data_IF_991960985830
#
_entry.id   IF_991960985830
#
_cell.length_a   1.000
_cell.length_b   1.000
_cell.length_c   1.000
_cell.angle_alpha   90.00
_cell.angle_beta   90.00
_cell.angle_gamma   90.00
#
_symmetry.space_group_name_H-M   'P 1'
#
loop_
_entity.id
_entity.type
_entity.pdbx_description
1 polymer ?
#
# COMPACT_ATOMS: atom_id res chain seq x y z
N UNK A 1 8.17 33.00 7.58
CA UNK A 1 8.06 33.88 6.55
C UNK A 1 6.78 32.57 5.85
N UNK A 2 7.42 31.57 5.70
CA UNK A 2 6.68 30.72 5.22
C UNK A 2 5.40 30.04 5.78
N UNK A 3 5.12 30.22 7.29
CA UNK A 3 4.14 29.75 7.76
C UNK A 3 2.86 30.90 7.74
N UNK A 4 3.33 31.96 7.39
CA UNK A 4 2.31 33.17 7.13
C UNK A 4 1.90 32.82 5.46
N UNK A 5 2.99 32.63 4.56
CA UNK A 5 2.15 32.56 3.27
C UNK A 5 1.09 30.99 3.16
N UNK A 6 1.50 29.82 3.72
CA UNK A 6 0.66 28.97 3.91
C UNK A 6 -0.51 29.43 4.63
N UNK A 7 -0.72 30.18 5.43
CA UNK A 7 -2.09 30.73 6.26
C UNK A 7 -2.70 31.38 5.52
N UNK A 8 -2.34 32.40 4.69
CA UNK A 8 -2.85 33.03 3.57
C UNK A 8 -3.60 32.25 2.54
N UNK A 9 -3.15 31.45 1.86
CA UNK A 9 -3.29 30.49 0.95
C UNK A 9 -4.34 29.72 1.42
N UNK A 10 -4.46 29.07 2.33
CA UNK A 10 -5.95 28.53 3.57
C UNK A 10 -6.78 29.42 3.35
N UNK A 11 -6.53 30.97 4.27
CA UNK A 11 -7.55 31.62 4.28
C UNK A 11 -8.17 31.76 2.76
N UNK A 12 -7.40 32.10 1.82
CA UNK A 12 -7.86 32.49 0.02
C UNK A 12 -8.82 31.05 -0.54
N UNK A 13 -8.56 30.39 -0.21
CA UNK A 13 -8.87 29.11 -0.80
C UNK A 13 -10.57 28.56 0.02
N UNK A 14 -10.17 29.18 1.45
CA UNK A 14 -11.78 28.52 2.22
C UNK A 14 -12.36 29.82 2.25
N UNK A 15 -12.14 31.15 1.86
CA UNK A 15 -12.93 32.36 1.16
C UNK A 15 -13.94 32.10 -0.01
N UNK A 16 -13.05 31.16 -1.05
CA UNK A 16 -13.35 31.37 -2.42
C UNK A 16 -14.51 29.77 -2.07
N UNK A 17 -14.34 28.98 -1.72
CA UNK A 17 -15.36 27.89 -1.17
C UNK A 17 -16.33 28.25 -0.75
N UNK A 18 -16.62 29.27 0.42
CA UNK A 18 -17.71 29.66 0.91
C UNK A 18 -18.26 30.54 -0.31
N UNK A 19 -17.83 31.27 -1.02
CA UNK A 19 -18.30 32.37 -2.17
C UNK A 19 -19.18 31.24 -2.96
N UNK A 20 -18.67 30.38 -3.56
CA UNK A 20 -18.88 29.45 -4.49
C UNK A 20 -20.20 28.80 -3.67
N UNK A 21 -20.37 28.26 -3.04
CA UNK A 21 -21.11 27.14 -2.17
C UNK A 21 -22.24 27.93 -1.48
N UNK A 22 -21.90 29.45 -1.03
CA UNK A 22 -22.95 30.40 -0.38
C UNK A 22 -24.82 30.43 -0.74
N UNK A 23 -25.30 30.25 -2.12
CA UNK A 23 -26.13 30.28 -2.22
C UNK A 23 -26.77 28.65 -2.04
N UNK A 24 -26.09 27.86 -1.45
CA UNK A 24 -26.50 26.75 -1.04
C UNK A 24 -26.86 26.10 0.31
N UNK A 25 -24.85 26.02 0.62
CA UNK A 25 -24.57 25.92 1.92
C UNK A 25 -23.88 26.68 2.49
N UNK A 26 -24.49 27.20 3.78
CA UNK A 26 -23.09 27.84 4.98
C UNK A 26 -22.41 26.98 5.76
N UNK A 27 -21.14 27.35 5.37
CA UNK A 27 -19.74 26.64 5.80
C UNK A 27 -19.95 27.28 7.45
N UNK A 28 -19.63 26.10 7.90
CA UNK A 28 -19.18 25.94 9.44
C UNK A 28 -17.64 25.96 9.46
N UNK A 29 -17.31 24.78 9.98
CA UNK A 29 -15.61 24.45 10.31
C UNK A 29 -15.25 23.27 9.39
N UNK A 30 -14.36 23.30 8.91
CA UNK A 30 -13.22 22.13 9.03
C UNK A 30 -13.38 20.92 9.44
N UNK A 31 -13.45 19.45 9.10
CA UNK A 31 -14.10 18.88 10.41
C UNK A 31 -12.66 17.30 9.78
N UNK A 32 -12.07 17.63 8.45
CA UNK A 32 -11.33 16.51 8.54
C UNK A 32 -10.38 16.88 6.80
N UNK A 33 -8.96 16.59 6.52
CA UNK A 33 -8.49 17.43 5.62
C UNK A 33 -7.56 15.59 5.76
N UNK A 34 -7.35 15.89 4.31
CA UNK A 34 -6.40 14.12 4.04
C UNK A 34 -6.28 14.25 2.53
N UNK A 35 -5.54 13.08 2.07
CA UNK A 35 -4.84 13.34 0.74
C UNK A 35 -6.37 12.92 -0.32
N UNK A 36 -7.47 12.57 -0.16
CA UNK A 36 -8.56 12.74 -0.61
C UNK A 36 -9.12 13.82 -0.82
N UNK A 37 -9.02 15.08 -0.10
CA UNK A 37 -9.73 15.92 -0.24
C UNK A 37 -9.90 16.85 1.73
N UNK A 38 -10.75 17.88 1.28
CA UNK A 38 -11.25 18.73 2.71
C UNK A 38 -12.48 18.26 2.91
N UNK A 39 -12.88 18.13 4.05
CA UNK A 39 -14.02 17.76 4.58
C UNK A 39 -14.73 19.27 5.55
N UNK A 40 -15.76 19.91 5.30
CA UNK A 40 -16.56 20.88 5.79
C UNK A 40 -18.10 20.39 6.51
N UNK A 41 -18.05 20.86 7.71
CA UNK A 41 -19.40 20.80 8.57
C UNK A 41 -19.93 22.13 7.99
N UNK A 42 -21.23 21.73 7.07
CA UNK A 42 -21.96 23.09 6.57
C UNK A 42 -23.14 22.71 7.01
N UNK A 43 -24.30 23.91 6.90
CA UNK A 43 -25.58 23.92 6.98
C UNK A 43 -26.39 23.93 5.49
N UNK A 44 -27.15 23.41 5.18
CA UNK A 44 -27.72 23.37 3.61
C UNK A 44 -29.38 24.24 4.29
N UNK A 45 -29.14 25.08 3.46
CA UNK A 45 -30.24 26.79 3.21
C UNK A 45 -31.21 26.23 3.38
N UNK A 46 -31.08 24.84 2.72
CA UNK A 46 -32.94 25.40 1.95
C UNK A 46 -33.56 24.42 2.86
N UNK A 47 -32.80 22.94 3.18
CA UNK A 47 -33.37 22.18 4.14
C UNK A 47 -33.36 22.81 5.79
N UNK A 48 -32.63 23.35 5.93
CA UNK A 48 -31.70 23.90 7.07
C UNK A 48 -31.18 22.93 8.09
N UNK A 49 -30.69 22.13 7.19
CA UNK A 49 -29.91 21.13 8.30
C UNK A 49 -28.39 20.89 8.38
N UNK A 50 -27.89 19.91 9.08
CA UNK A 50 -26.64 19.75 9.47
C UNK A 50 -26.12 19.18 8.02
N UNK A 51 -25.04 19.31 7.14
CA UNK A 51 -24.55 18.17 6.29
C UNK A 51 -22.56 18.16 6.04
N UNK A 52 -22.30 17.24 5.77
CA UNK A 52 -20.85 17.40 5.32
C UNK A 52 -20.76 17.51 3.79
N UNK A 53 -19.68 18.60 3.67
CA UNK A 53 -19.46 19.09 2.44
C UNK A 53 -17.86 18.39 2.11
N UNK A 54 -17.68 17.45 1.01
CA UNK A 54 -16.13 16.84 0.89
C UNK A 54 -15.96 17.37 -0.83
N UNK A 55 -14.85 18.03 -1.01
CA UNK A 55 -14.13 18.62 -1.79
C UNK A 55 -13.24 17.82 -2.42
N UNK A 56 -13.16 17.37 -3.75
CA UNK A 56 -11.69 17.46 -4.21
C UNK A 56 -10.58 18.31 -4.16
N UNK A 57 -9.27 17.67 -3.76
CA UNK A 57 -8.10 18.65 -3.87
C UNK A 57 -8.30 19.54 -5.23
N UNK A 58 -8.02 20.99 -5.31
CA UNK A 58 -7.62 21.34 -6.51
C UNK A 58 -6.66 21.08 -7.48
N UNK A 59 -5.22 20.27 -6.98
CA UNK A 59 -4.41 19.86 -7.81
C UNK A 59 -5.04 18.45 -8.19
N UNK A 60 -5.99 17.73 -7.79
CA UNK A 60 -6.70 16.67 -8.14
C UNK A 60 -7.74 16.74 -9.25
N UNK A 61 -8.71 18.21 -8.75
CA UNK A 61 -9.80 18.82 -9.69
C UNK A 61 -9.37 18.72 -11.06
N UNK A 62 -7.78 19.58 -11.38
CA UNK A 62 -7.68 19.63 -12.51
C UNK A 62 -7.28 18.77 -13.63
N UNK A 63 -7.48 17.29 -13.26
CA UNK A 63 -6.76 16.35 -14.21
C UNK A 63 -8.23 15.78 -14.15
N UNK A 64 -9.10 16.17 -15.81
CA UNK A 64 -9.89 16.05 -16.44
C UNK A 64 -10.38 14.13 -15.76
N UNK A 65 -9.45 13.25 -15.92
CA UNK A 65 -9.74 11.66 -15.96
C UNK A 65 -9.96 11.55 -14.39
N UNK A 66 -9.58 12.32 -13.30
CA UNK A 66 -9.97 11.93 -11.92
C UNK A 66 -11.02 12.70 -11.70
N UNK A 67 -11.10 14.25 -12.06
CA UNK A 67 -12.38 14.50 -11.52
C UNK A 67 -13.45 13.71 -12.12
N UNK A 68 -13.75 13.22 -13.92
CA UNK A 68 -14.78 12.36 -14.11
C UNK A 68 -15.20 11.18 -13.25
N UNK A 69 -14.21 10.56 -13.11
CA UNK A 69 -13.93 9.23 -11.92
C UNK A 69 -14.99 9.81 -10.86
N UNK A 70 -14.37 10.58 -10.05
CA UNK A 70 -14.81 10.93 -8.64
C UNK A 70 -16.39 11.61 -8.45
N UNK A 71 -16.71 12.38 -9.80
CA UNK A 71 -18.25 12.74 -9.96
C UNK A 71 -18.78 11.17 -9.95
N UNK A 72 -18.56 10.13 -11.22
CA UNK A 72 -18.75 8.94 -11.44
C UNK A 72 -19.18 7.56 -9.79
N UNK A 73 -17.94 8.02 -9.46
CA UNK A 73 -18.20 7.33 -8.07
C UNK A 73 -18.79 7.68 -7.38
N UNK A 74 -18.75 8.71 -6.87
CA UNK A 74 -19.91 9.80 -6.16
C UNK A 74 -21.46 9.41 -6.41
N UNK A 75 -21.52 9.27 -7.57
CA UNK A 75 -23.12 8.97 -8.19
C UNK A 75 -23.19 7.94 -8.32
N UNK A 76 -22.21 7.23 -8.16
CA UNK A 76 -22.81 5.40 -7.92
C UNK A 76 -22.98 5.49 -6.42
N UNK A 77 -21.97 5.72 -5.75
CA UNK A 77 -22.33 5.76 -3.74
C UNK A 77 -23.25 6.09 -3.82
N UNK A 78 -24.05 7.23 -4.32
CA UNK A 78 -25.15 7.70 -4.09
C UNK A 78 -26.12 6.62 -4.47
N UNK A 79 -26.51 6.24 -4.74
CA UNK A 79 -27.71 5.20 -4.94
C UNK A 79 -27.84 4.08 -4.12
N UNK A 80 -26.59 4.26 -2.79
CA UNK A 80 -26.25 3.88 -1.39
C UNK A 80 -27.76 3.94 -0.12
N UNK A 81 -29.02 3.28 0.05
CA UNK A 81 -29.72 3.90 1.02
C UNK A 81 -29.06 2.41 1.89
N UNK A 82 -28.58 2.96 3.29
CA UNK A 82 -29.16 2.07 3.98
C UNK A 82 -28.66 2.55 5.26
N UNK A 83 -29.00 2.01 6.59
CA UNK A 83 -28.81 2.83 7.87
C UNK A 83 -27.43 2.86 8.52
N UNK A 84 -26.93 2.07 8.45
CA UNK A 84 -25.01 2.22 8.34
C UNK A 84 -24.04 3.24 7.61
N UNK A 85 -24.95 2.95 6.69
CA UNK A 85 -24.20 3.91 5.16
C UNK A 85 -24.38 5.53 5.77
N UNK A 86 -23.58 6.51 5.10
CA UNK A 86 -23.65 7.73 5.62
C UNK A 86 -24.25 8.07 4.03
N UNK A 87 -25.31 8.59 4.16
CA UNK A 87 -26.11 9.04 2.56
C UNK A 87 -25.60 10.16 2.14
N UNK A 88 -25.33 9.84 0.74
CA UNK A 88 -24.66 11.03 -0.28
C UNK A 88 -26.26 11.65 -0.83
N UNK A 89 -25.71 12.87 -0.46
CA UNK A 89 -27.12 13.98 -1.06
C UNK A 89 -26.94 14.64 -2.40
N UNK A 90 -26.13 15.32 -2.86
CA UNK A 90 -25.92 15.79 -4.08
C UNK A 90 -24.10 15.69 -4.53
N UNK A 91 -24.30 15.62 -5.78
CA UNK A 91 -22.83 15.75 -6.23
C UNK A 91 -22.75 16.83 -7.20
N UNK A 92 -21.40 17.45 -7.27
CA UNK A 92 -21.99 19.16 -8.30
C UNK A 92 -20.61 19.61 -8.54
N UNK A 93 -20.32 19.90 -9.43
CA UNK A 93 -19.39 20.97 -10.05
C UNK A 93 -19.73 22.82 -10.23
N UNK A 94 -19.11 23.03 -9.46
CA UNK A 94 -19.16 24.63 -9.22
C UNK A 94 -17.80 25.83 -9.38
N UNK A 95 -17.77 26.66 -9.83
CA UNK A 95 -16.65 27.79 -9.15
C UNK A 95 -15.16 26.99 -9.52
N UNK A 96 -14.98 25.96 -10.54
CA UNK A 96 -13.78 25.09 -10.24
C UNK A 96 -13.56 24.42 -9.30
N UNK A 97 -14.74 24.18 -8.51
CA UNK A 97 -14.39 23.19 -7.11
C UNK A 97 -15.53 21.73 -7.49
N UNK A 98 -14.69 20.78 -7.31
CA UNK A 98 -15.74 19.37 -7.22
C UNK A 98 -15.85 19.14 -5.92
N UNK A 99 -17.12 18.84 -5.89
CA UNK A 99 -17.12 18.37 -4.15
C UNK A 99 -18.88 16.86 -4.33
N UNK A 100 -18.78 16.52 -3.25
CA UNK A 100 -19.96 15.90 -3.05
C UNK A 100 -20.67 16.14 -1.86
N UNK A 101 -21.69 16.46 -1.20
CA UNK A 101 -22.62 16.67 -0.37
C UNK A 101 -23.31 15.46 0.44
N UNK A 102 -22.82 15.69 1.86
CA UNK A 102 -23.26 13.65 2.56
C UNK A 102 -24.13 13.87 3.64
N UNK A 103 -24.80 13.10 4.14
CA UNK A 103 -25.11 13.35 5.78
C UNK A 103 -24.23 14.12 6.75
N UNK A 104 -24.28 14.70 7.92
CA UNK A 104 -23.26 15.18 9.11
C UNK A 104 -23.56 14.20 9.98
N UNK A 105 -23.24 13.33 10.49
CA UNK A 105 -23.31 12.94 11.58
C UNK A 105 -21.99 13.13 12.18
N UNK A 106 -23.35 13.82 13.68
CA UNK A 106 -22.36 14.20 14.72
C UNK A 106 -21.95 12.86 15.85
N UNK A 107 -20.98 13.03 15.99
CA UNK A 107 -19.92 12.08 16.56
C UNK A 107 -18.59 11.83 16.05
N UNK A 108 -17.76 11.26 16.68
CA UNK A 108 -16.44 10.38 16.47
C UNK A 108 -16.27 9.35 15.23
N UNK A 109 -14.92 9.43 14.82
CA UNK A 109 -14.29 8.62 13.78
C UNK A 109 -14.20 7.12 14.74
N UNK A 110 -14.11 6.06 14.35
CA UNK A 110 -13.74 4.68 15.49
C UNK A 110 -11.68 4.71 15.52
N UNK A 111 -11.36 6.11 14.51
CA UNK A 111 -9.78 5.69 14.80
C UNK A 111 -9.71 6.37 15.98
N UNK A 112 -10.70 7.64 16.27
CA UNK A 112 -10.61 8.98 17.53
C UNK A 112 -10.90 8.16 18.92
N UNK A 113 -11.92 7.25 18.60
CA UNK A 113 -12.32 6.50 19.26
C UNK A 113 -11.46 5.13 20.28
N UNK A 114 -10.61 4.50 18.79
CA UNK A 114 -9.31 3.89 19.74
C UNK A 114 -8.52 4.73 20.15
N UNK A 115 -7.68 5.95 19.36
CA UNK A 115 -6.91 6.46 20.56
C UNK A 115 -6.81 7.27 21.57
N UNK A 116 -8.45 7.67 21.68
CA UNK A 116 -8.42 8.71 23.04
C UNK A 116 -8.89 7.37 24.07
N UNK A 117 -9.53 6.19 23.75
CA UNK A 117 -10.13 5.52 24.72
C UNK A 117 -9.41 3.75 24.93
N UNK A 118 -8.61 3.71 23.97
CA UNK A 118 -7.79 2.22 23.48
C UNK A 118 -8.92 1.04 22.97
N UNK A 119 -8.24 0.08 23.48
CA UNK A 119 -8.74 -1.54 22.91
C UNK A 119 -10.67 -1.31 23.48
N UNK A 120 -11.47 -1.80 22.48
CA UNK A 120 -12.54 -1.71 22.68
C UNK A 120 -13.22 -3.03 23.41
N UNK A 121 -14.19 -3.26 24.32
CA UNK A 121 -14.74 -4.26 24.58
C UNK A 121 -15.64 -5.06 24.06
N UNK A 122 -14.79 -6.72 24.01
CA UNK A 122 -15.48 -7.55 22.74
C UNK A 122 -16.86 -7.56 22.36
N UNK A 123 -17.95 -7.12 23.40
CA UNK A 123 -19.31 -7.06 22.34
C UNK A 123 -19.72 -6.23 21.65
N UNK A 124 -18.81 -4.68 22.16
CA UNK A 124 -18.98 -3.25 21.36
C UNK A 124 -18.46 -3.60 20.00
N UNK A 125 -17.31 -4.79 19.94
CA UNK A 125 -16.23 -4.96 18.55
C UNK A 125 -17.66 -5.98 17.54
N UNK A 126 -18.40 -6.92 18.29
CA UNK A 126 -19.09 -7.69 17.73
C UNK A 126 -20.24 -7.00 16.96
N UNK A 127 -20.72 -5.93 17.84
CA UNK A 127 -21.92 -5.15 17.76
C UNK A 127 -21.58 -4.27 16.04
N UNK A 128 -20.39 -3.59 16.09
CA UNK A 128 -19.33 -2.52 14.98
C UNK A 128 -19.45 -3.59 13.98
N UNK A 129 -18.72 -4.72 14.22
CA UNK A 129 -18.55 -5.50 12.97
C UNK A 129 -19.63 -6.10 12.02
N UNK A 130 -20.64 -6.59 13.16
CA UNK A 130 -22.50 -7.02 11.97
C UNK A 130 -22.73 -5.77 11.75
N UNK A 131 -23.00 -4.52 11.85
CA UNK A 131 -23.26 -3.62 11.95
C UNK A 131 -22.89 -2.66 10.27
N UNK A 132 -20.94 -3.16 10.25
CA UNK A 132 -20.60 -2.85 9.39
C UNK A 132 -20.53 -3.66 7.77
N UNK A 133 -20.85 -4.94 8.40
CA UNK A 133 -20.84 -5.99 7.57
C UNK A 133 -22.44 -5.85 6.76
N UNK A 134 -23.44 -5.88 7.45
CA UNK A 134 -24.39 -5.32 7.08
C UNK A 134 -24.42 -4.11 5.93
N UNK A 135 -23.82 -3.27 5.92
CA UNK A 135 -23.45 -2.20 5.27
C UNK A 135 -22.88 -2.90 4.35
N UNK A 136 -21.41 -3.93 4.05
CA UNK A 136 -20.98 -3.88 3.08
C UNK A 136 -21.65 -5.03 1.98
N UNK A 137 -22.37 -5.87 2.82
CA UNK A 137 -23.11 -6.63 2.15
C UNK A 137 -24.44 -6.20 1.41
N UNK A 138 -24.63 -5.18 1.47
CA UNK A 138 -25.86 -4.27 0.78
C UNK A 138 -25.04 -3.44 -0.16
N UNK A 139 -23.43 -2.96 -0.16
CA UNK A 139 -23.47 -2.44 -0.98
C UNK A 139 -22.63 -3.58 -1.94
N UNK A 140 -22.07 -4.54 -1.57
CA UNK A 140 -21.50 -5.81 -2.43
C UNK A 140 -22.47 -6.23 -3.15
N UNK A 141 -23.75 -6.13 -2.97
CA UNK A 141 -25.16 -6.91 -3.41
C UNK A 141 -25.80 -5.75 -4.68
N UNK A 142 -25.18 -4.24 -4.68
CA UNK A 142 -25.11 -3.56 -5.36
C UNK A 142 -23.84 -3.16 -6.29
N UNK A 143 -23.00 -3.79 -6.12
CA UNK A 143 -22.03 -4.12 -7.17
C UNK A 143 -20.81 -3.13 -6.65
N UNK A 144 -21.29 -2.57 -5.44
CA UNK A 144 -19.81 -1.69 -4.39
C UNK A 144 -19.09 -2.14 -3.56
N UNK A 145 -18.05 -1.82 -4.24
CA UNK A 145 -16.91 -2.14 -3.27
C UNK A 145 -16.49 -1.04 -2.70
N UNK A 146 -15.60 -1.17 -0.73
CA UNK A 146 -15.60 0.18 -0.59
C UNK A 146 -13.92 0.72 -0.70
N UNK A 147 -12.96 -0.27 -0.93
CA UNK A 147 -11.50 -0.65 -1.26
C UNK A 147 -10.98 0.46 -0.01
N UNK A 148 -11.25 1.41 0.85
CA UNK A 148 -10.82 1.88 1.74
C UNK A 148 -11.23 1.31 3.13
N UNK A 149 -11.65 0.60 3.73
CA UNK A 149 -12.20 0.27 4.92
C UNK A 149 -11.19 0.75 5.71
N UNK A 150 -10.93 1.50 7.11
CA UNK A 150 -10.71 1.72 7.81
C UNK A 150 -10.86 2.87 8.99
N UNK A 151 -10.71 2.58 10.61
CA UNK A 151 -11.28 3.31 11.11
C UNK A 151 -11.47 4.38 11.49
N UNK A 152 -11.01 5.36 10.20
CA UNK A 152 -11.39 6.88 10.00
C UNK A 152 -12.41 6.97 8.89
N UNK A 153 -12.98 6.01 8.58
CA UNK A 153 -13.95 5.87 7.43
C UNK A 153 -15.31 5.37 8.09
N UNK A 154 -15.01 5.05 9.44
CA UNK A 154 -16.35 4.14 10.22
C UNK A 154 -16.44 5.39 11.48
N UNK A 155 -17.74 6.15 11.11
CA UNK A 155 -18.21 7.43 11.67
C UNK A 155 -19.01 6.42 13.05
N UNK A 156 -18.91 6.94 14.15
CA UNK A 156 -19.84 6.49 15.58
C UNK A 156 -21.17 7.89 15.98
N UNK A 157 -22.35 7.58 15.57
CA UNK A 157 -23.23 8.70 15.96
C UNK A 157 -23.08 8.89 17.65
N UNK A 158 -23.14 9.86 17.91
CA UNK A 158 -22.69 10.30 19.30
C UNK A 158 -23.96 10.23 20.27
N UNK A 159 -25.14 9.69 19.96
CA UNK A 159 -26.38 9.59 20.36
C UNK A 159 -26.98 8.25 20.28
N UNK A 160 -27.07 7.16 19.12
CA UNK A 160 -27.23 5.90 18.75
C UNK A 160 -25.53 4.99 19.26
N UNK A 161 -24.56 5.37 19.26
CA UNK A 161 -23.21 4.58 18.87
C UNK A 161 -23.26 4.17 17.63
N UNK A 162 -24.05 3.69 16.64
CA UNK A 162 -24.38 3.18 15.54
C UNK A 162 -23.53 3.50 14.58
N UNK A 163 -22.23 2.49 14.15
CA UNK A 163 -21.80 2.88 13.09
C UNK A 163 -21.87 3.26 11.90
N UNK A 164 -21.58 4.37 11.24
CA UNK A 164 -21.70 4.30 9.78
C UNK A 164 -20.59 4.90 8.92
N UNK A 165 -20.85 3.57 7.93
CA UNK A 165 -19.49 3.69 6.98
C UNK A 165 -19.13 4.92 6.18
N UNK A 166 -18.60 5.56 5.37
CA UNK A 166 -18.72 6.74 4.38
C UNK A 166 -17.66 6.66 3.29
N UNK A 167 -17.53 6.99 2.60
CA UNK A 167 -16.48 7.35 1.91
C UNK A 167 -16.08 6.30 0.39
N UNK A 168 -17.38 5.47 0.26
CA UNK A 168 -17.53 4.64 -0.79
C UNK A 168 -16.69 4.48 -1.88
N UNK A 169 -16.53 3.75 -2.26
CA UNK A 169 -15.28 3.59 -4.03
C UNK A 169 -14.87 4.94 -3.70
N UNK A 170 -14.77 5.91 -3.42
CA UNK A 170 -13.75 6.98 -3.55
C UNK A 170 -12.66 7.12 -4.44
N UNK A 171 -11.71 6.17 -3.21
CA UNK A 171 -10.01 5.64 -3.31
C UNK A 171 -9.61 5.18 -4.56
N UNK A 172 -11.09 4.39 -5.42
CA UNK A 172 -11.01 4.24 -6.81
C UNK A 172 -10.67 5.31 -7.90
N UNK A 173 -11.66 6.06 -7.88
CA UNK A 173 -11.32 7.34 -8.52
C UNK A 173 -9.95 7.84 -9.00
N UNK A 174 -9.31 7.80 -7.70
CA UNK A 174 -7.84 8.27 -7.40
C UNK A 174 -6.68 7.33 -7.82
N UNK A 175 -6.76 6.20 -8.08
CA UNK A 175 -5.64 5.21 -8.18
C UNK A 175 -5.75 4.33 -9.40
N UNK A 176 -7.27 3.95 -10.14
CA UNK A 176 -7.05 3.71 -11.30
C UNK A 176 -6.43 4.11 -12.79
N UNK A 177 -6.14 5.60 -12.37
CA UNK A 177 -4.94 6.56 -13.23
C UNK A 177 -3.92 5.23 -13.63
N UNK A 178 -3.45 5.29 -15.24
CA UNK A 178 -2.48 4.70 -15.95
C UNK A 178 -1.22 5.00 -15.22
N UNK A 179 -1.25 5.35 -14.47
CA UNK A 179 0.28 6.26 -13.36
C UNK A 179 0.24 5.12 -12.43
N UNK A 180 1.45 3.85 -12.43
CA UNK A 180 2.12 3.26 -11.58
C UNK A 180 2.76 4.50 -10.91
N UNK A 181 3.52 5.65 -11.81
CA UNK A 181 3.97 6.42 -11.31
C UNK A 181 3.46 7.53 -10.34
N UNK A 182 2.02 7.56 -9.54
CA UNK A 182 2.01 8.05 -7.94
C UNK A 182 2.86 7.21 -6.88
N UNK A 183 2.92 5.73 -7.11
CA UNK A 183 3.84 5.89 -6.62
C UNK A 183 5.19 5.97 -6.56
N UNK A 184 5.50 6.48 -7.22
CA UNK A 184 7.00 7.15 -7.34
C UNK A 184 7.06 8.53 -6.82
N UNK A 185 6.09 9.18 -6.77
CA UNK A 185 5.88 10.64 -6.22
C UNK A 185 5.78 10.25 -4.49
N UNK A 186 5.78 9.13 -4.02
CA UNK A 186 5.64 8.69 -2.30
C UNK A 186 4.37 9.39 -1.69
N UNK A 187 3.27 9.73 -2.31
CA UNK A 187 1.79 9.67 -2.12
C UNK A 187 1.56 8.66 -2.33
N UNK A 188 1.62 7.98 -1.41
CA UNK A 188 0.62 6.47 -0.65
C UNK A 188 -0.84 7.10 -1.06
N UNK A 189 -1.55 6.66 -2.26
CA UNK A 189 -3.45 6.80 -1.72
C UNK A 189 -3.47 5.57 -1.32
N UNK A 190 -4.32 6.25 0.21
CA UNK A 190 -4.87 5.09 0.82
C UNK A 190 -4.07 5.04 2.16
N UNK A 191 -4.33 4.79 2.91
CA UNK A 191 -3.63 3.96 4.47
C UNK A 191 -2.98 2.66 4.28
N UNK A 192 -1.93 2.76 3.70
CA UNK A 192 -1.46 1.05 3.91
C UNK A 192 -1.95 -0.03 4.36
N UNK A 193 -1.77 0.27 5.90
CA UNK A 193 -2.06 0.08 6.88
C UNK A 193 -3.17 -1.29 6.77
N UNK A 194 -3.93 -0.91 6.03
CA UNK A 194 -5.49 -1.75 5.92
C UNK A 194 -6.08 -2.52 5.06
N UNK A 195 -4.52 -2.32 3.60
CA UNK A 195 -5.22 -3.01 2.50
C UNK A 195 -4.83 -4.16 2.56
N UNK A 196 -5.53 -4.46 1.47
CA UNK A 196 -5.86 -6.71 1.61
C UNK A 196 -4.22 -6.80 0.97
N UNK A 197 -3.79 -8.11 0.61
CA UNK A 197 -2.86 -8.59 -0.01
C UNK A 197 -3.36 -8.44 -1.51
N UNK A 198 -4.17 -8.44 -1.97
CA UNK A 198 -4.77 -8.61 -3.59
C UNK A 198 -4.79 -7.03 -4.02
N UNK A 199 -4.96 -6.16 -2.90
CA UNK A 199 -4.28 -4.30 -3.27
C UNK A 199 -3.09 -3.85 -3.27
N UNK A 200 -2.43 -4.68 -1.99
CA UNK A 200 -0.89 -4.76 -2.25
C UNK A 200 -0.41 -5.13 -3.00
N UNK A 201 -1.00 -6.10 -4.01
CA UNK A 201 -0.29 -6.70 -5.18
C UNK A 201 -0.26 -5.65 -6.08
N UNK A 202 -1.60 -4.90 -6.18
CA UNK A 202 -1.55 -4.02 -7.38
C UNK A 202 -2.91 -4.37 -8.35
N UNK A 203 -3.45 -5.73 -7.75
CA UNK A 203 -4.76 -6.38 -8.75
C UNK A 203 -5.62 -5.56 -9.08
N UNK A 204 -5.99 -5.80 -10.05
CA UNK A 204 -6.86 -4.74 -10.87
C UNK A 204 -8.65 -5.37 -10.65
N UNK A 205 -8.65 -6.90 -10.18
CA UNK A 205 -9.79 -7.41 -10.09
C UNK A 205 -10.03 -7.51 -8.47
N UNK A 206 -10.16 -6.56 -7.61
CA UNK A 206 -10.60 -6.50 -6.37
C UNK A 206 -12.26 -6.50 -5.65
N UNK A 207 -12.64 -7.45 -5.31
CA UNK A 207 -13.83 -7.79 -5.27
C UNK A 207 -14.58 -7.44 -3.43
N UNK A 208 -15.37 -7.55 -3.01
CA UNK A 208 -15.75 -7.28 -1.55
C UNK A 208 -14.94 -8.33 -0.18
N UNK A 209 -14.47 -9.11 -0.77
CA UNK A 209 -13.56 -9.86 -0.19
C UNK A 209 -12.41 -8.81 0.67
N UNK A 210 -12.21 -8.47 -0.47
CA UNK A 210 -10.99 -7.14 0.00
C UNK A 210 -11.68 -6.46 1.38
N UNK A 211 -12.96 -5.62 1.33
CA UNK A 211 -13.07 -5.14 2.62
C UNK A 211 -13.27 -5.55 3.53
N UNK A 212 -13.87 -7.13 3.41
CA UNK A 212 -13.87 -7.75 4.45
C UNK A 212 -12.15 -8.41 4.69
N UNK A 213 -11.18 -8.75 4.51
CA UNK A 213 -9.86 -8.26 5.36
C UNK A 213 -9.18 -7.05 5.76
N UNK A 214 -9.52 -5.68 4.83
CA UNK A 214 -9.50 -4.57 5.55
C UNK A 214 -10.44 -3.96 6.89
N UNK A 215 -11.55 -5.02 7.11
CA UNK A 215 -12.99 -4.74 8.58
C UNK A 215 -11.99 -6.10 9.39
N UNK A 216 -11.16 -6.79 9.06
CA UNK A 216 -10.48 -7.77 9.98
C UNK A 216 -8.82 -7.05 10.36
N UNK A 217 -8.19 -6.08 9.92
CA UNK A 217 -7.56 -5.50 10.01
C UNK A 217 -8.10 -4.17 11.31
N UNK A 218 -9.24 -3.54 11.22
CA UNK A 218 -9.91 -2.79 11.90
C UNK A 218 -10.28 -3.56 13.13
N UNK A 219 -11.00 -4.83 12.94
CA UNK A 219 -11.21 -5.52 14.44
C UNK A 219 -10.13 -5.81 15.29
N UNK A 220 -9.52 -6.19 14.43
CA UNK A 220 -7.67 -6.56 15.43
C UNK A 220 -7.21 -5.29 16.11
N UNK A 221 -7.39 -4.24 15.16
CA UNK A 221 -6.53 -3.14 15.62
C UNK A 221 -8.13 -2.38 17.10
N UNK A 222 -9.37 -2.52 16.98
CA UNK A 222 -10.33 -2.30 17.92
C UNK A 222 -10.31 -3.05 19.27
N UNK A 223 -9.78 -4.52 18.68
CA UNK A 223 -9.48 -5.47 20.41
C UNK A 223 -8.65 -5.21 20.83
N UNK A 224 -7.12 -4.71 20.30
CA UNK A 224 -5.63 -5.35 20.87
C UNK A 224 -5.32 -3.71 21.24
N UNK A 225 -6.06 -2.61 20.64
CA UNK A 225 -5.02 -1.26 20.60
C UNK A 225 -4.30 -1.09 19.05
N UNK A 226 -3.82 -1.83 18.81
CA UNK A 226 -2.84 -2.19 17.65
C UNK A 226 -2.69 -3.08 16.38
N UNK A 227 -2.08 -2.18 15.24
CA UNK A 227 -1.96 -3.12 14.21
C UNK A 227 -2.04 -4.29 13.99
N UNK A 228 -2.40 -5.48 13.13
CA UNK A 228 -2.21 -6.80 13.02
C UNK A 228 -0.31 -6.71 12.44
N UNK A 229 -0.03 -5.83 11.82
CA UNK A 229 1.38 -5.17 11.40
C UNK A 229 1.93 -3.96 11.23
N UNK A 230 3.02 -4.11 11.87
CA UNK A 230 3.90 -2.88 11.48
C UNK A 230 4.86 -2.46 10.65
N UNK A 231 5.37 -1.55 10.42
CA UNK A 231 6.34 -1.85 9.61
C UNK A 231 7.15 -0.27 9.40
N UNK A 232 8.55 -0.13 9.47
CA UNK A 232 9.27 1.03 9.25
C UNK A 232 9.29 2.19 8.14
N UNK A 233 8.92 1.48 7.24
CA UNK A 233 8.34 1.76 5.66
C UNK A 233 7.31 1.31 4.82
N UNK A 234 6.34 2.19 4.07
CA UNK A 234 5.25 1.49 2.89
C UNK A 234 5.71 0.27 2.48
N UNK A 235 6.42 -0.15 1.87
CA UNK A 235 6.91 -1.02 0.84
C UNK A 235 6.84 -2.54 1.70
N UNK A 236 7.64 -2.34 3.09
CA UNK A 236 7.55 -3.62 4.15
C UNK A 236 6.32 -3.63 4.69
N UNK A 237 5.30 -3.02 4.96
CA UNK A 237 4.04 -3.00 5.40
C UNK A 237 3.32 -4.10 4.63
N UNK A 238 3.47 -3.29 2.82
CA UNK A 238 2.95 -4.07 2.08
C UNK A 238 3.02 -5.63 1.54
N UNK A 239 4.77 -5.90 2.12
CA UNK A 239 5.14 -7.22 2.40
C UNK A 239 4.25 -7.70 3.32
N UNK A 240 4.09 -7.22 4.21
CA UNK A 240 3.62 -8.17 5.74
C UNK A 240 2.24 -8.22 5.05
N UNK A 241 1.24 -7.35 4.88
CA UNK A 241 0.13 -7.91 4.28
C UNK A 241 0.32 -8.96 3.27
N UNK A 242 0.93 -9.01 2.05
CA UNK A 242 1.03 -10.17 1.13
C UNK A 242 1.41 -11.50 1.41
N UNK A 243 2.14 -11.52 2.75
CA UNK A 243 2.59 -13.11 2.72
C UNK A 243 3.06 -13.04 4.67
N UNK A 244 3.18 -12.08 5.15
CA UNK A 244 3.35 -12.44 7.25
C UNK A 244 2.03 -12.32 7.68
N UNK A 245 1.76 -13.40 8.10
CA UNK A 245 0.54 -14.13 9.34
C UNK A 245 0.93 -13.03 10.33
N UNK A 246 -0.46 -12.65 10.63
CA UNK A 246 -0.76 -11.39 11.78
C UNK A 246 -0.13 -12.70 13.22
N UNK A 247 -0.08 -12.11 14.12
CA UNK A 247 0.15 -13.05 15.64
C UNK A 247 -1.26 -13.24 16.04
N UNK A 248 -1.84 -14.63 16.54
CA UNK A 248 -3.32 -14.91 16.18
C UNK A 248 -3.50 -13.88 17.66
N UNK A 249 -4.93 -13.46 17.68
CA UNK A 249 -5.35 -12.05 18.16
C UNK A 249 -5.47 -12.71 19.69
N UNK A 250 -6.15 -13.95 20.13
CA UNK A 250 -5.92 -14.70 21.30
C UNK A 250 -4.27 -14.64 22.26
N UNK A 251 -3.35 -14.66 21.74
CA UNK A 251 -2.57 -14.34 22.07
C UNK A 251 -2.09 -13.00 22.58
N UNK A 252 -2.70 -12.13 21.99
CA UNK A 252 -2.42 -10.71 22.29
C UNK A 252 -3.48 -10.15 23.51
N UNK A 253 -4.78 -10.06 23.16
CA UNK A 253 -5.50 -9.49 24.00
C UNK A 253 -6.58 -10.82 24.49
N UNK A 254 -7.12 -10.57 25.23
CA UNK A 254 -8.61 -11.67 26.07
C UNK A 254 -9.81 -11.22 24.82
N UNK A 255 -10.22 -12.32 24.17
CA UNK A 255 -11.23 -12.38 23.24
C UNK A 255 -11.96 -13.40 23.18
N UNK A 256 -13.39 -13.83 23.28
CA UNK A 256 -14.19 -14.42 23.03
C UNK A 256 -13.68 -15.55 21.97
N UNK A 257 -13.17 -16.97 22.20
CA UNK A 257 -12.82 -17.60 20.58
C UNK A 257 -13.35 -17.68 19.33
N UNK A 258 -15.04 -17.20 19.50
CA UNK A 258 -15.50 -17.44 17.66
C UNK A 258 -15.30 -15.78 17.86
N UNK A 259 -15.22 -14.56 18.33
CA UNK A 259 -14.67 -13.27 17.31
C UNK A 259 -13.29 -13.63 17.46
N UNK A 260 -12.72 -13.90 17.56
CA UNK A 260 -10.89 -14.39 18.09
C UNK A 260 -10.86 -14.75 16.18
N UNK A 261 -12.05 -16.39 16.39
CA UNK A 261 -11.86 -17.08 15.31
C UNK A 261 -12.24 -16.28 13.75
N UNK A 262 -13.53 -15.24 13.77
CA UNK A 262 -13.69 -14.34 13.02
C UNK A 262 -12.97 -13.30 12.62
N UNK A 263 -11.84 -12.73 13.10
CA UNK A 263 -10.70 -12.13 13.08
C UNK A 263 -9.64 -12.69 11.63
N UNK A 264 -9.54 -13.55 12.87
CA UNK A 264 -7.83 -14.53 12.04
C UNK A 264 -8.74 -14.97 10.49
N UNK A 265 -9.59 -15.60 10.59
CA UNK A 265 -10.68 -16.03 8.96
C UNK A 265 -10.51 -14.58 8.24
N UNK A 266 -10.87 -13.36 8.81
CA UNK A 266 -10.90 -11.95 7.90
C UNK A 266 -9.64 -11.59 7.45
N UNK A 267 -8.69 -11.90 8.29
CA UNK A 267 -7.21 -11.85 7.68
C UNK A 267 -6.07 -13.06 6.99
N UNK A 268 -7.10 -14.25 6.64
CA UNK A 268 -6.31 -14.77 5.94
C UNK A 268 -6.06 -14.43 4.19
N UNK A 269 -4.55 -14.93 3.91
CA UNK A 269 -4.02 -14.26 2.91
C UNK A 269 -4.66 -14.22 1.23
N UNK A 270 -5.47 -15.81 1.14
CA UNK A 270 -5.85 -16.29 0.17
C UNK A 270 -7.19 -15.54 0.02
N UNK A 271 -8.17 -14.75 -0.93
CA UNK A 271 -9.57 -14.46 -0.68
C UNK A 271 -9.99 -15.77 -0.57
N UNK A 272 -10.21 -16.82 -1.40
CA UNK A 272 -11.18 -18.19 -1.21
C UNK A 272 -11.18 -18.65 0.54
N UNK A 273 -9.97 -18.28 1.22
CA UNK A 273 -10.03 -18.82 3.04
C UNK A 273 -10.81 -17.91 3.43
N UNK A 274 -10.70 -16.86 3.27
CA UNK A 274 -12.00 -16.00 4.06
C UNK A 274 -13.26 -16.44 3.99
N UNK A 275 -14.09 -15.37 4.47
CA UNK A 275 -15.57 -15.35 4.46
C UNK A 275 -15.47 -14.78 2.70
N UNK A 276 -16.52 -15.21 2.24
CA UNK A 276 -17.22 -15.25 0.92
C UNK A 276 -17.92 -14.37 0.35
N UNK A 277 -19.12 -13.50 1.47
CA UNK A 277 -19.79 -12.41 1.86
C UNK A 277 -19.85 -12.30 2.88
N UNK A 278 -19.98 -10.49 2.81
CA UNK A 278 -20.32 -10.10 4.16
C UNK A 278 -21.28 -10.51 4.86
N UNK A 279 -22.59 -11.05 4.39
CA UNK A 279 -23.61 -11.64 4.49
C UNK A 279 -23.27 -12.81 5.92
N UNK A 280 -22.41 -13.62 4.85
CA UNK A 280 -21.52 -14.73 6.15
C UNK A 280 -21.39 -14.36 7.28
N UNK A 281 -20.43 -13.50 7.09
CA UNK A 281 -19.72 -13.00 8.26
C UNK A 281 -21.07 -12.70 8.91
N UNK A 282 -21.91 -11.34 8.88
CA UNK A 282 -23.17 -10.87 9.84
C UNK A 282 -23.58 -12.06 9.93
N UNK A 283 -23.97 -13.22 9.36
CA UNK A 283 -24.92 -14.41 10.24
C UNK A 283 -23.74 -15.23 11.14
N UNK A 284 -22.60 -15.29 10.89
CA UNK A 284 -21.31 -15.94 11.54
C UNK A 284 -21.61 -15.11 13.08
N UNK A 285 -21.45 -13.68 13.16
CA UNK A 285 -21.13 -13.41 14.44
C UNK A 285 -22.61 -13.10 15.17
N UNK A 286 -23.91 -12.83 14.64
CA UNK A 286 -25.37 -13.43 15.28
C UNK A 286 -25.65 -14.20 16.16
N UNK A 287 -25.12 -15.43 15.29
CA UNK A 287 -24.99 -16.84 15.66
C UNK A 287 -24.15 -17.87 16.70
N UNK A 288 -22.92 -17.17 16.59
CA UNK A 288 -21.66 -17.50 17.30
C UNK A 288 -21.04 -18.67 16.20
N UNK A 289 -21.68 -19.45 14.88
CA UNK A 289 -21.14 -20.04 14.32
C UNK A 289 -20.57 -19.94 13.39
N UNK A 290 -18.67 -20.19 13.79
CA UNK A 290 -18.00 -19.25 12.90
C UNK A 290 -17.25 -20.87 11.48
N UNK A 291 -16.75 -20.78 10.73
CA UNK A 291 -16.56 -21.72 9.79
C UNK A 291 -15.60 -22.54 10.14
N UNK A 292 -15.31 -23.52 9.57
CA UNK A 292 -13.45 -23.82 10.21
C UNK A 292 -12.32 -23.37 9.76
N UNK A 293 -11.22 -22.91 10.50
CA UNK A 293 -10.29 -22.31 9.96
C UNK A 293 -9.64 -23.30 8.72
N UNK A 294 -9.36 -22.76 7.76
CA UNK A 294 -8.63 -23.31 6.37
C UNK A 294 -7.77 -24.04 7.08
N UNK A 295 -6.96 -25.23 6.31
CA UNK A 295 -6.36 -26.42 6.37
C UNK A 295 -5.43 -25.37 5.96
N UNK A 296 -5.20 -24.49 5.75
CA UNK A 296 -3.91 -23.23 5.15
C UNK A 296 -3.24 -23.05 6.34
N UNK A 297 -4.28 -22.66 7.03
CA UNK A 297 -4.18 -21.31 8.60
C UNK A 297 -3.18 -22.46 9.82
N UNK A 298 -3.24 -23.66 9.70
CA UNK A 298 -2.34 -24.45 10.27
C UNK A 298 -1.08 -24.66 9.61
N UNK A 299 -0.82 -24.58 9.16
CA UNK A 299 0.63 -24.37 8.04
C UNK A 299 1.44 -23.30 8.27
N UNK A 300 2.18 -22.99 8.88
CA UNK A 300 3.22 -21.79 9.05
C UNK A 300 3.76 -22.11 7.57
N UNK A 301 3.59 -20.98 6.67
CA UNK A 301 4.31 -20.63 5.68
C UNK A 301 5.70 -20.67 6.41
N UNK A 302 6.64 -21.18 5.08
CA UNK A 302 7.83 -21.09 5.63
C UNK A 302 8.17 -19.99 6.00
N UNK A 303 8.42 -19.29 7.40
CA UNK A 303 9.08 -17.76 7.71
C UNK A 303 10.42 -18.46 7.22
N UNK A 304 10.88 -17.38 6.07
CA UNK A 304 12.05 -16.91 5.87
C UNK A 304 12.51 -16.14 6.98
N UNK A 305 13.68 -16.63 7.92
CA UNK A 305 14.22 -15.52 9.06
C UNK A 305 14.48 -14.10 8.37
N UNK A 306 13.51 -13.10 8.87
CA UNK A 306 14.14 -11.53 8.81
C UNK A 306 14.90 -12.16 9.03
N UNK A 307 15.97 -10.87 8.09
CA UNK A 307 17.43 -10.47 8.09
C UNK A 307 18.09 -10.33 9.70
N UNK A 308 17.08 -9.94 10.43
CA UNK A 308 17.21 -9.27 11.59
C UNK A 308 17.31 -10.42 12.81
N UNK A 309 16.73 -11.62 12.53
CA UNK A 309 16.60 -12.33 13.60
C UNK A 309 17.92 -13.42 13.66
N UNK A 310 19.10 -13.23 12.67
CA UNK A 310 19.55 -13.72 12.89
C UNK A 310 21.45 -13.19 13.83
N UNK A 311 20.94 -11.78 14.60
CA UNK A 311 21.72 -11.08 15.28
C UNK A 311 21.32 -11.77 16.87
N UNK A 312 20.77 -12.20 17.15
CA UNK A 312 20.13 -12.93 18.58
C UNK A 312 20.54 -13.95 19.33
N UNK A 313 20.43 -15.05 18.72
CA UNK A 313 20.49 -16.16 18.50
C UNK A 313 21.64 -16.59 18.83
N UNK A 314 22.27 -16.39 19.27
CA UNK A 314 23.67 -17.53 20.42
C UNK A 314 23.26 -17.89 21.53
N UNK A 315 22.91 -18.94 22.29
CA UNK A 315 22.64 -19.57 23.74
C UNK A 315 21.19 -20.13 23.68
N UNK A 316 21.27 -21.25 23.56
CA UNK A 316 20.42 -22.13 24.57
C UNK A 316 20.35 -23.37 23.83
N UNK A 317 21.80 -24.66 23.95
CA UNK A 317 21.20 -26.42 23.72
C UNK A 317 20.12 -26.47 24.28
N UNK A 318 19.56 -27.83 23.27
CA UNK A 318 18.99 -29.03 23.42
C UNK A 318 18.22 -29.50 22.49
N UNK A 319 18.77 -30.47 21.96
CA UNK A 319 17.85 -32.15 21.23
C UNK A 319 16.33 -31.77 20.70
N UNK A 320 16.54 -31.84 19.35
CA UNK A 320 15.52 -31.76 18.14
C UNK A 320 15.83 -33.50 17.68
N UNK A 321 14.93 -34.17 17.35
CA UNK A 321 15.01 -35.18 15.96
C UNK A 321 15.30 -35.19 15.09
N UNK A 322 16.12 -35.99 14.39
CA UNK A 322 16.71 -35.82 12.98
C UNK A 322 15.97 -35.49 12.16
N UNK A 323 16.38 -34.20 11.56
CA UNK A 323 15.73 -33.50 10.41
C UNK A 323 16.50 -34.48 9.00
N UNK A 324 15.90 -34.67 8.07
CA UNK A 324 16.38 -35.45 6.75
C UNK A 324 16.76 -34.53 6.30
N UNK A 325 17.95 -34.38 5.59
CA UNK A 325 18.60 -32.92 4.78
C UNK A 325 17.68 -33.65 3.35
N UNK A 326 16.46 -32.38 2.81
CA UNK A 326 16.27 -32.82 1.28
C UNK A 326 17.64 -32.90 0.24
N UNK A 327 17.85 -33.36 -0.70
CA UNK A 327 19.26 -33.14 -1.40
C UNK A 327 19.19 -31.63 -2.46
N UNK A 328 20.53 -31.37 -2.02
CA UNK A 328 21.10 -30.56 -2.55
C UNK A 328 20.96 -30.39 -4.07
N UNK A 329 19.95 -29.56 -4.47
CA UNK A 329 19.87 -29.12 -5.71
C UNK A 329 21.02 -28.81 -6.21
N UNK A 330 21.46 -28.49 -7.24
CA UNK A 330 22.89 -28.26 -7.44
C UNK A 330 22.65 -27.10 -7.85
N UNK A 331 23.45 -25.92 -7.49
CA UNK A 331 23.05 -24.66 -7.78
C UNK A 331 23.37 -24.82 -9.70
N UNK A 332 23.06 -23.49 -10.74
CA UNK A 332 23.08 -23.45 -12.11
C UNK A 332 24.80 -23.67 -12.04
N UNK A 333 25.38 -24.09 -13.31
CA UNK A 333 27.10 -24.02 -13.49
C UNK A 333 27.06 -22.10 -13.32
N UNK A 334 27.66 -21.48 -12.33
CA UNK A 334 28.25 -20.27 -12.38
C UNK A 334 27.40 -19.15 -11.85
N UNK A 335 26.42 -19.81 -10.73
CA UNK A 335 26.18 -19.15 -9.66
C UNK A 335 26.27 -19.33 -8.38
N UNK A 336 26.44 -18.83 -7.28
CA UNK A 336 26.76 -18.63 -6.16
C UNK A 336 25.76 -17.43 -4.84
N UNK A 337 25.77 -17.87 -3.87
CA UNK A 337 25.32 -17.15 -2.71
C UNK A 337 26.07 -15.98 -2.43
N UNK A 338 25.86 -14.84 -2.26
CA UNK A 338 26.76 -13.34 -1.58
C UNK A 338 26.80 -13.65 -0.13
N UNK A 339 28.02 -13.78 0.32
CA UNK A 339 29.05 -13.66 1.28
C UNK A 339 27.81 -12.53 2.53
N UNK A 340 28.52 -13.08 3.88
CA UNK A 340 27.70 -12.17 4.93
C UNK A 340 28.05 -10.58 4.48
N UNK A 341 29.63 -10.87 4.24
CA UNK A 341 30.35 -9.83 4.28
C UNK A 341 29.72 -8.61 2.77
N UNK A 342 29.89 -9.23 1.77
CA UNK A 342 28.69 -8.33 0.43
C UNK A 342 27.43 -7.59 0.93
N UNK A 343 27.03 -8.96 1.77
CA UNK A 343 25.58 -8.14 2.06
C UNK A 343 25.35 -7.49 3.03
N UNK A 344 26.28 -6.92 4.03
CA UNK A 344 26.42 -6.34 5.10
C UNK A 344 26.87 -4.91 4.43
N UNK A 345 27.89 -5.00 3.39
CA UNK A 345 28.14 -3.70 2.95
C UNK A 345 27.25 -3.56 1.74
N UNK A 346 26.75 -3.98 0.99
CA UNK A 346 25.94 -3.73 -0.07
C UNK A 346 24.20 -3.22 0.69
N UNK A 347 23.62 -3.26 1.81
CA UNK A 347 23.07 -2.97 2.82
C UNK A 347 23.31 -1.67 3.80
N UNK A 348 25.05 -0.87 3.24
CA UNK A 348 25.38 -0.25 4.35
C UNK A 348 24.40 1.52 4.23
N UNK A 349 23.68 2.01 5.13
CA UNK A 349 23.33 2.82 5.01
C UNK A 349 23.18 3.89 4.05
N UNK A 350 24.95 4.69 3.90
CA UNK A 350 25.29 5.53 2.67
C UNK A 350 25.29 4.87 0.98
N UNK A 351 25.60 3.42 1.47
CA UNK A 351 25.28 2.52 -0.09
C UNK A 351 23.83 2.77 -0.91
N UNK A 352 23.48 2.49 -0.01
CA UNK A 352 21.85 2.67 -0.02
C UNK A 352 21.09 3.87 -0.35
N UNK A 353 21.49 5.14 0.47
CA UNK A 353 21.16 6.24 -0.41
C UNK A 353 21.81 6.25 -1.32
N UNK A 354 23.01 6.07 -1.69
CA UNK A 354 23.61 6.62 -2.91
C UNK A 354 23.11 6.14 -4.12
N UNK A 355 22.36 4.69 -3.99
CA UNK A 355 21.32 3.88 -4.68
C UNK A 355 20.01 4.73 -5.43
N UNK A 356 19.64 4.44 -4.20
CA UNK A 356 18.20 6.19 -4.20
C UNK A 356 18.71 6.99 -5.16
N UNK A 357 19.50 7.83 -5.35
CA UNK A 357 19.79 8.69 -6.03
C UNK A 357 20.45 8.27 -7.12
N UNK A 358 20.78 7.71 -7.62
CA UNK A 358 21.47 7.48 -8.61
C UNK A 358 20.75 6.63 -9.61
N UNK A 359 19.53 6.09 -9.21
CA UNK A 359 18.28 5.60 -10.38
C UNK A 359 17.69 6.49 -11.15
N UNK A 360 17.31 7.47 -10.45
CA UNK A 360 16.42 8.78 -11.65
C UNK A 360 17.37 9.64 -12.18
N UNK A 361 18.64 9.32 -11.46
CA UNK A 361 19.93 9.96 -12.26
C UNK A 361 20.00 9.06 -13.68
N UNK A 362 20.02 7.58 -13.88
CA UNK A 362 20.41 7.19 -14.92
C UNK A 362 19.08 7.02 -15.96
N UNK A 363 17.59 6.89 -15.13
CA UNK A 363 16.50 6.94 -16.44
C UNK A 363 16.62 8.28 -16.83
N UNK A 364 16.67 9.99 -16.24
CA UNK A 364 16.71 10.68 -16.58
C UNK A 364 17.37 10.77 -17.78
N UNK A 365 18.79 10.86 -17.65
CA UNK A 365 19.78 10.51 -18.72
C UNK A 365 19.60 9.52 -19.46
N UNK A 366 19.36 8.45 -19.25
CA UNK A 366 18.85 7.40 -20.67
C UNK A 366 17.62 8.07 -21.74
N UNK A 367 16.90 8.98 -21.10
CA UNK A 367 15.72 10.13 -21.79
C UNK A 367 16.39 10.90 -22.24
N UNK A 368 17.52 11.80 -21.62
CA UNK A 368 18.30 13.04 -22.75
C UNK A 368 18.83 12.42 -23.98
N UNK A 369 19.66 11.18 -23.52
CA UNK A 369 20.20 10.40 -24.94
C UNK A 369 19.36 10.15 -25.85
N UNK A 370 18.15 9.59 -25.38
CA UNK A 370 17.32 9.56 -26.52
C UNK A 370 16.71 10.62 -27.56
N UNK A 371 16.32 11.54 -26.92
CA UNK A 371 16.04 13.01 -26.89
C UNK A 371 17.19 13.61 -28.15
N UNK A 372 18.31 13.48 -27.70
CA UNK A 372 19.75 14.37 -28.92
C UNK A 372 19.67 13.49 -29.77
N UNK A 373 19.79 11.95 -29.51
CA UNK A 373 19.70 10.76 -30.91
C UNK A 373 18.47 11.21 -31.50
N UNK A 374 17.25 11.53 -31.39
CA UNK A 374 15.84 11.28 -31.87
C UNK A 374 15.81 13.34 -33.13
N UNK A 375 17.11 13.92 -32.59
CA UNK A 375 17.23 15.73 -32.79
C UNK A 375 16.19 16.36 -32.30
N UNK A 376 16.50 16.12 -31.00
CA UNK A 376 16.15 17.35 -30.09
C UNK A 376 16.67 17.93 -29.24
N UNK A 377 16.29 19.15 -28.61
CA UNK A 377 17.40 20.01 -27.98
C UNK A 377 18.12 19.20 -27.31
N UNK A 378 19.85 20.41 -27.86
CA UNK A 378 20.60 19.55 -26.54
C UNK A 378 20.78 19.89 -25.13
N UNK A 379 20.18 18.81 -24.31
CA UNK A 379 20.50 18.37 -23.00
C UNK A 379 21.72 18.32 -22.62
N UNK A 380 22.40 17.94 -23.27
CA UNK A 380 23.68 17.28 -22.61
C UNK A 380 24.60 18.07 -21.70
N UNK A 381 24.22 19.68 -21.55
CA UNK A 381 24.93 20.19 -20.64
C UNK A 381 23.74 20.17 -19.43
N UNK A 382 23.02 19.71 -19.33
CA UNK A 382 22.02 19.62 -17.96
C UNK A 382 22.61 17.82 -17.44
N UNK A 383 22.72 16.76 -18.50
CA UNK A 383 23.60 15.64 -17.76
C UNK A 383 25.53 15.75 -16.94
N UNK A 384 25.84 16.94 -17.71
CA UNK A 384 27.02 17.29 -17.69
C UNK A 384 27.19 17.89 -15.86
N UNK A 385 26.38 18.85 -16.18
CA UNK A 385 26.11 19.48 -14.93
C UNK A 385 25.65 18.44 -13.30
N UNK A 386 24.79 17.85 -13.83
CA UNK A 386 23.97 16.33 -12.96
C UNK A 386 24.84 15.76 -12.48
N UNK A 387 26.17 15.25 -13.49
CA UNK A 387 27.04 14.02 -13.43
C UNK A 387 28.15 14.56 -12.04
N UNK A 388 28.53 16.02 -12.32
CA UNK A 388 29.32 16.58 -10.93
C UNK A 388 28.79 16.02 -9.41
N UNK A 389 27.54 16.18 -8.88
CA UNK A 389 27.19 15.93 -8.31
C UNK A 389 26.69 14.63 -7.61
N UNK A 390 26.50 13.37 -8.74
CA UNK A 390 26.75 12.40 -8.40
C UNK A 390 28.07 11.86 -8.34
N UNK A 391 28.98 11.89 -8.83
CA UNK A 391 30.67 11.91 -8.84
C UNK A 391 30.93 12.21 -7.87
N UNK A 392 30.79 13.51 -6.82
CA UNK A 392 31.08 13.58 -5.58
C UNK A 392 30.63 12.74 -4.66
N UNK A 393 29.37 12.49 -4.51
CA UNK A 393 28.65 11.57 -3.90
C UNK A 393 29.42 10.03 -4.12
N UNK A 394 29.81 9.58 -5.15
CA UNK A 394 30.32 8.46 -5.01
C UNK A 394 31.80 8.65 -5.22
N UNK A 395 33.02 9.41 -4.79
CA UNK A 395 34.29 10.11 -4.67
C UNK A 395 33.91 9.54 -2.95
N UNK A 396 32.97 10.57 -2.18
CA UNK A 396 32.69 9.89 -0.88
C UNK A 396 32.50 8.89 -0.37
N UNK A 397 31.10 7.76 -1.23
CA UNK A 397 31.23 6.73 -0.72
C UNK A 397 32.54 5.68 -1.03
N UNK A 398 33.66 6.38 -2.53
CA UNK A 398 34.76 5.40 -2.15
C UNK A 398 35.71 5.80 -1.11
N UNK A 399 35.89 7.06 -0.49
CA UNK A 399 36.81 7.65 0.73
C UNK A 399 36.38 6.36 1.84
N UNK A 400 34.78 6.11 1.67
CA UNK A 400 34.49 5.26 3.39
C UNK A 400 35.00 3.84 2.42
N UNK A 401 35.50 3.88 1.33
CA UNK A 401 35.93 2.35 1.26
C UNK A 401 34.89 1.11 0.50
N UNK A 402 33.53 1.55 0.13
CA UNK A 402 32.71 1.25 -0.71
C UNK A 402 33.13 1.93 -2.08
N UNK A 403 32.65 0.47 -3.05
CA UNK A 403 32.87 0.77 -4.33
C UNK A 403 31.96 0.14 -5.58
N UNK A 404 32.09 0.09 -6.72
CA UNK A 404 31.04 0.35 -7.84
C UNK A 404 30.08 -1.30 -7.38
N UNK A 405 31.25 -2.23 -6.82
CA UNK A 405 30.59 -3.80 -6.49
C UNK A 405 29.14 -3.89 -5.44
N UNK A 406 29.85 -2.43 -4.59
CA UNK A 406 28.45 -2.78 -3.54
C UNK A 406 27.88 -1.60 -4.21
N UNK A 407 27.55 -0.95 -5.17
CA UNK A 407 26.42 -0.40 -5.26
C UNK A 407 25.57 -1.01 -6.49
N UNK A 408 26.19 -2.03 -7.29
CA UNK A 408 25.45 -2.66 -8.49
C UNK A 408 25.13 -4.62 -7.32
N UNK A 409 25.09 -4.14 -6.35
CA UNK A 409 25.51 -6.03 -5.27
C UNK A 409 26.41 -6.57 -6.61
N UNK A 410 27.43 -6.57 -7.33
CA UNK A 410 27.82 -7.34 -7.75
C UNK A 410 29.10 -8.27 -6.90
N UNK A 411 29.22 -9.31 -6.81
CA UNK A 411 30.17 -10.21 -6.29
C UNK A 411 32.06 -9.38 -6.74
N UNK A 412 32.71 -9.49 -5.86
CA UNK A 412 34.22 -8.50 -5.81
C UNK A 412 34.86 -9.46 -6.74
N UNK A 413 34.88 -10.30 -7.19
CA UNK A 413 35.83 -11.11 -7.89
C UNK A 413 35.33 -11.19 -9.40
N UNK A 414 34.11 -10.02 -9.75
CA UNK A 414 33.68 -9.97 -11.29
C UNK A 414 34.13 -8.37 -11.65
N UNK A 415 34.64 -8.52 -12.83
CA UNK A 415 35.26 -7.18 -13.72
C UNK A 415 34.16 -6.62 -14.05
N UNK A 416 34.68 -5.23 -14.01
CA UNK A 416 33.71 -4.13 -15.15
C UNK A 416 33.31 -4.96 -16.72
N UNK A 417 34.35 -5.70 -17.20
CA UNK A 417 34.33 -6.26 -18.66
C UNK A 417 33.59 -6.89 -18.41
N UNK A 418 33.04 -8.07 -17.42
CA UNK A 418 31.99 -9.23 -18.09
C UNK A 418 30.82 -8.88 -17.34
N UNK A 419 30.45 -7.13 -16.87
CA UNK A 419 29.15 -7.08 -16.92
C UNK A 419 28.89 -6.07 -18.13
N UNK A 420 29.46 -5.66 -18.70
CA UNK A 420 29.75 -5.09 -20.20
C UNK A 420 29.34 -5.77 -21.13
N UNK A 421 30.24 -7.27 -21.11
CA UNK A 421 29.51 -8.56 -21.88
C UNK A 421 28.61 -8.91 -21.86
N UNK A 422 27.56 -8.77 -20.64
CA UNK A 422 26.45 -9.38 -20.42
C UNK A 422 25.51 -8.45 -20.94
N UNK A 423 25.30 -7.52 -20.93
CA UNK A 423 24.89 -6.48 -21.52
C UNK A 423 24.79 -6.41 -22.70
N UNK A 424 25.90 -6.59 -23.03
CA UNK A 424 26.12 -6.63 -24.80
C UNK A 424 25.18 -7.99 -25.31
N UNK A 425 25.50 -9.10 -24.55
CA UNK A 425 24.02 -10.61 -24.77
C UNK A 425 23.03 -10.14 -24.35
N UNK A 426 22.68 -9.67 -23.69
CA UNK A 426 21.38 -9.52 -23.46
C UNK A 426 20.92 -8.48 -24.17
N UNK A 427 21.89 -7.25 -24.82
CA UNK A 427 21.19 -6.52 -26.20
C UNK A 427 20.94 -7.26 -27.50
N UNK A 428 22.01 -8.01 -27.93
CA UNK A 428 21.94 -9.22 -28.96
C UNK A 428 20.48 -10.00 -28.50
N UNK A 429 20.24 -10.27 -27.54
CA UNK A 429 18.88 -11.30 -27.15
C UNK A 429 17.39 -10.69 -27.59
N UNK A 430 17.61 -9.59 -27.51
CA UNK A 430 16.33 -8.76 -28.45
C UNK A 430 16.42 -8.81 -29.68
N UNK A 431 16.88 -9.07 -30.50
CA UNK A 431 17.02 -9.42 -32.22
C UNK A 431 17.40 -10.71 -32.20
N UNK A 432 17.68 -11.49 -31.56
CA UNK A 432 18.06 -13.06 -32.10
C UNK A 432 17.37 -14.16 -30.81
N UNK A 433 16.09 -14.72 -31.81
CA UNK A 433 15.37 -15.30 -31.69
C UNK A 433 15.54 -16.82 -30.85
N UNK A 434 16.53 -17.28 -30.80
CA UNK A 434 17.13 -18.54 -30.18
C UNK A 434 18.18 -18.22 -28.81
N UNK A 435 18.43 -16.93 -29.20
CA UNK A 435 19.31 -16.67 -27.85
C UNK A 435 18.04 -15.65 -26.91
N UNK A 436 16.26 -15.42 -27.37
CA UNK A 436 15.47 -14.84 -26.56
C UNK A 436 15.29 -16.23 -25.34
N UNK A 437 15.25 -17.19 -26.13
CA UNK A 437 14.43 -18.62 -25.75
C UNK A 437 15.86 -18.97 -24.26
N UNK A 438 16.50 -19.50 -24.50
CA UNK A 438 17.85 -19.46 -23.52
C UNK A 438 17.60 -18.60 -22.24
N UNK A 439 17.64 -17.23 -23.08
CA UNK A 439 17.18 -15.88 -21.44
C UNK A 439 15.96 -16.57 -20.90
N UNK A 440 14.82 -16.37 -21.76
CA UNK A 440 13.99 -16.84 -21.04
C UNK A 440 13.87 -17.89 -19.34
N UNK A 441 14.36 -18.91 -20.00
CA UNK A 441 14.48 -19.78 -19.52
C UNK A 441 15.56 -19.37 -18.17
N UNK A 442 16.77 -19.08 -18.29
CA UNK A 442 17.28 -18.24 -16.98
C UNK A 442 16.28 -17.09 -16.57
N UNK A 443 16.03 -16.69 -16.85
CA UNK A 443 14.71 -15.44 -16.33
C UNK A 443 13.99 -15.98 -15.34
N UNK A 444 13.82 -17.27 -15.91
CA UNK A 444 12.41 -17.61 -15.07
C UNK A 444 13.04 -18.58 -13.61
N UNK A 445 14.25 -19.26 -14.13
CA UNK A 445 15.17 -19.94 -12.85
C UNK A 445 15.69 -18.61 -11.87
N UNK A 446 15.94 -17.60 -12.34
CA UNK A 446 16.19 -16.14 -11.45
C UNK A 446 15.05 -15.46 -10.72
N UNK A 447 13.87 -15.47 -11.08
CA UNK A 447 12.90 -15.35 -10.91
C UNK A 447 12.28 -15.86 -9.40
N UNK A 448 12.65 -17.51 -9.59
CA UNK A 448 12.42 -18.15 -8.66
C UNK A 448 13.59 -18.27 -7.43
N UNK A 449 14.78 -17.79 -7.49
CA UNK A 449 15.70 -17.68 -6.57
C UNK A 449 16.75 -16.34 -6.77
N UNK A 450 15.94 -14.68 -6.20
CA UNK A 450 16.58 -13.77 -6.75
C UNK A 450 18.08 -13.35 -6.05
N UNK A 451 18.27 -14.19 -4.86
CA UNK A 451 19.41 -14.51 -4.09
C UNK A 451 20.49 -14.81 -4.68
N UNK A 452 20.61 -15.47 -5.77
CA UNK A 452 22.18 -15.84 -6.32
C UNK A 452 22.34 -14.81 -7.42
N UNK A 453 24.07 -14.83 -6.96
CA UNK A 453 24.68 -14.22 -8.22
C UNK A 453 25.51 -14.93 -8.89
N UNK A 454 25.41 -14.20 -10.50
CA UNK A 454 26.70 -14.98 -11.34
C UNK A 454 27.86 -14.50 -10.95
N UNK A 455 28.89 -16.07 -10.34
CA UNK A 455 29.75 -15.60 -10.59
C UNK A 455 31.04 -15.78 -12.25
N UNK A 456 31.93 -15.02 -12.33
CA UNK A 456 32.63 -14.91 -13.43
C UNK A 456 32.43 -16.43 -14.29
N UNK A 457 32.85 -16.22 -15.22
CA UNK A 457 32.36 -17.51 -16.73
C UNK A 457 34.28 -17.92 -16.19
N UNK A 458 34.10 -19.46 -15.73
CA UNK A 458 35.47 -20.06 -15.78
C UNK A 458 35.92 -19.53 -17.74
N UNK A 459 37.08 -19.34 -18.27
CA UNK A 459 37.62 -19.27 -19.31
C UNK A 459 37.57 -20.56 -20.16
N UNK A 460 36.49 -20.33 -21.25
CA UNK A 460 36.11 -21.33 -21.68
C UNK A 460 37.53 -22.39 -21.77
N UNK A 461 38.14 -23.74 -21.74
CA UNK A 461 38.78 -24.52 -22.07
C UNK A 461 38.88 -24.74 -23.74
N UNK A 462 39.72 -24.18 -24.08
CA UNK A 462 40.04 -24.42 -25.90
C UNK A 462 40.50 -25.81 -25.47
N UNK A 463 39.57 -26.52 -26.39
CA UNK A 463 39.96 -27.86 -26.99
C UNK A 463 39.23 -27.90 -27.98
#
# INVERSE_FOLDING_TARGET
MEDSLLSKSESELRSHIANVLDSAYELDKEIGRGGMGIVFKARDRRLKRAVAVKLLPPELAFRSEIRTRFLREAETAAQLSHPNIVPIYAVDEKGGLVYFVMGFIDGDNLAKRIKDRGPMPPDEVRRILREVADALSYAHANKVVHRDIKPDNILLDAQSQRPMVTDFGIARAISDGNDARLTATGIAIGTPAFMSPEQSAGDRDVDGRSDLYSLGVVAYQMLCGDLPFNANSTPALLVKHLSERPIPIDQRCSVPPDLARAVMLLLEKNPDDRFQSAAELKAALETGNMPALPASAGRAYPMQPSPYDLASGMMASSTSPAFTPMPLTTLPEGERLPTSDELTRWNAPMVVEFRRKLAPFIWVNGAFVIVNIVGGPNMLFVTAFWSIGVAYQYAKLWSEGYDWHDIFRQPRERMVGDVIAEWGEDMKSLVDRDTRERMRVRHRARAQRPDLLRSPAAPAALS
#
